data_IF_130554990048
#
_entry.id   IF_130554990048
#
_cell.length_a   1.000
_cell.length_b   1.000
_cell.length_c   1.000
_cell.angle_alpha   90.00
_cell.angle_beta   90.00
_cell.angle_gamma   90.00
#
_symmetry.space_group_name_H-M   'P 1'
#
loop_
_entity.id
_entity.type
_entity.pdbx_description
1 polymer ?
#
# COMPACT_ATOMS: atom_id res chain seq x y z
N UNK A 1 17.39 10.53 9.02
CA UNK A 1 16.16 9.97 9.43
C UNK A 1 15.28 9.02 8.22
N UNK A 2 16.45 7.84 7.37
CA UNK A 2 15.62 6.94 6.71
C UNK A 2 14.54 6.27 7.41
N UNK A 3 13.10 6.37 7.05
CA UNK A 3 12.22 5.85 7.58
C UNK A 3 12.55 4.51 6.96
N UNK A 4 12.68 3.67 8.04
CA UNK A 4 12.67 1.96 7.18
C UNK A 4 10.91 1.58 6.58
N UNK A 5 11.41 0.93 5.82
CA UNK A 5 10.13 0.18 5.49
C UNK A 5 9.16 -0.54 6.45
N UNK A 6 8.05 -0.20 6.37
CA UNK A 6 7.35 -0.87 7.44
C UNK A 6 6.84 -2.51 6.45
N UNK A 7 7.39 -3.18 5.99
CA UNK A 7 7.26 -4.33 4.98
C UNK A 7 7.49 -5.69 6.11
N UNK A 8 6.76 -5.62 7.36
CA UNK A 8 6.51 -6.67 7.69
C UNK A 8 5.42 -8.04 7.84
N UNK A 9 5.85 -8.97 7.38
CA UNK A 9 4.97 -9.81 6.02
C UNK A 9 3.69 -10.03 6.58
N UNK A 10 2.70 -9.26 7.06
CA UNK A 10 1.53 -9.13 7.60
C UNK A 10 0.77 -7.46 6.80
N UNK A 11 0.77 -7.44 5.63
CA UNK A 11 0.35 -6.49 4.97
C UNK A 11 -1.06 -6.32 4.04
N UNK A 12 -1.69 -5.76 5.29
CA UNK A 12 -3.45 -5.18 5.23
C UNK A 12 -3.30 -4.22 3.47
N UNK A 13 -2.03 -4.17 2.70
CA UNK A 13 -2.05 -3.64 1.87
C UNK A 13 -1.39 -4.25 0.55
N UNK A 14 -1.69 -4.17 -0.92
CA UNK A 14 -1.68 -5.30 -2.00
C UNK A 14 -0.23 -6.04 -1.93
N UNK A 15 -0.33 -7.11 -2.29
CA UNK A 15 1.43 -7.89 -1.67
C UNK A 15 1.94 -7.49 -2.94
N UNK A 16 2.43 -6.94 -3.83
CA UNK A 16 3.37 -6.27 -5.19
C UNK A 16 4.16 -5.61 -4.70
N UNK A 17 4.69 -5.26 -3.53
CA UNK A 17 5.83 -4.28 -3.17
C UNK A 17 6.98 -5.02 -2.70
N UNK A 18 7.76 -5.79 -3.70
CA UNK A 18 9.13 -6.11 -3.70
C UNK A 18 10.14 -4.81 -3.37
N UNK A 19 11.01 -4.92 -2.42
CA UNK A 19 11.47 -4.31 -1.67
C UNK A 19 12.64 -3.72 -2.75
N UNK A 20 12.24 -2.96 -4.01
CA UNK A 20 12.97 -2.47 -4.87
C UNK A 20 12.52 -1.37 -5.27
N UNK A 21 13.64 0.08 -5.71
CA UNK A 21 12.62 0.87 -6.38
C UNK A 21 12.29 0.53 -7.74
N UNK A 22 11.28 1.25 -8.08
CA UNK A 22 10.95 1.37 -9.73
C UNK A 22 11.15 1.91 -10.54
N UNK A 23 10.60 2.23 -11.84
CA UNK A 23 10.44 3.87 -12.37
C UNK A 23 9.31 3.89 -13.20
N UNK A 24 8.48 4.86 -13.76
CA UNK A 24 7.61 4.93 -14.06
C UNK A 24 7.74 4.49 -15.78
N UNK A 25 8.46 3.99 -16.00
CA UNK A 25 8.68 3.23 -17.50
C UNK A 25 9.05 1.65 -17.04
N UNK A 26 9.64 1.67 -16.10
CA UNK A 26 8.93 -0.05 -15.40
C UNK A 26 7.70 -0.31 -15.34
N UNK A 27 7.05 0.60 -14.48
CA UNK A 27 5.96 -0.02 -13.99
C UNK A 27 4.76 0.29 -15.31
N UNK A 28 4.97 1.30 -16.40
CA UNK A 28 3.70 1.14 -17.01
C UNK A 28 4.31 0.00 -18.47
N UNK A 29 5.48 -0.57 -18.18
CA UNK A 29 5.32 -1.57 -19.25
C UNK A 29 5.23 -2.99 -18.84
N UNK A 30 5.91 -3.12 -17.48
CA UNK A 30 5.67 -4.08 -16.73
C UNK A 30 4.19 -4.38 -15.36
N UNK A 31 3.76 -3.48 -15.24
CA UNK A 31 2.88 -3.32 -14.05
C UNK A 31 0.98 -3.80 -15.02
N UNK A 32 0.86 -5.08 -14.73
CA UNK A 32 -0.13 -5.65 -15.65
C UNK A 32 -1.76 -4.58 -15.47
N UNK A 33 -1.60 -4.69 -14.30
CA UNK A 33 -3.25 -3.32 -13.74
C UNK A 33 -2.75 -2.23 -14.34
N UNK A 34 -1.81 -1.52 -14.60
CA UNK A 34 -2.05 0.02 -15.79
C UNK A 34 -2.20 -0.14 -17.21
N UNK A 35 -2.21 -1.95 -17.55
CA UNK A 35 -2.56 -1.71 -19.04
C UNK A 35 -4.10 -1.82 -19.25
N UNK A 36 -4.77 -2.57 -18.25
CA UNK A 36 -6.19 -2.95 -17.89
C UNK A 36 -7.36 -1.78 -18.46
N UNK A 37 -8.33 -2.31 -18.98
CA UNK A 37 -9.47 -1.62 -19.23
C UNK A 37 -9.68 -0.44 -17.66
N UNK A 38 -10.92 0.33 -16.99
CA UNK A 38 -10.94 0.22 -16.36
C UNK A 38 -12.11 -0.09 -15.66
N UNK A 39 -12.69 -1.09 -16.50
CA UNK A 39 -13.86 -2.27 -15.71
C UNK A 39 -13.01 -3.58 -15.49
N UNK A 40 -11.64 -3.89 -16.05
CA UNK A 40 -10.97 -5.13 -15.33
C UNK A 40 -10.42 -4.91 -14.45
N UNK A 41 -9.85 -3.36 -14.54
CA UNK A 41 -9.04 -3.08 -13.69
C UNK A 41 -9.91 -2.79 -11.92
N UNK A 42 -10.79 -1.96 -12.19
CA UNK A 42 -12.14 -2.30 -11.26
C UNK A 42 -12.22 -3.64 -10.65
N UNK A 43 -12.85 -4.51 -11.43
CA UNK A 43 -12.71 -6.03 -11.04
C UNK A 43 -11.49 -6.82 -9.98
N UNK A 44 -9.96 -6.52 -10.89
CA UNK A 44 -8.99 -6.53 -9.99
C UNK A 44 -8.63 -6.17 -9.03
N UNK A 45 -9.39 -5.12 -8.55
CA UNK A 45 -8.86 -4.34 -7.17
C UNK A 45 -9.77 -4.94 -6.15
N UNK A 46 -10.98 -5.53 -6.61
CA UNK A 46 -11.80 -5.60 -5.63
C UNK A 46 -12.09 -6.73 -5.00
N UNK A 47 -11.01 -7.48 -4.50
CA UNK A 47 -10.44 -8.54 -4.01
C UNK A 47 -9.53 -7.95 -2.67
N UNK A 48 -10.29 -7.41 -2.00
CA UNK A 48 -9.64 -6.55 -0.88
C UNK A 48 -9.34 -7.51 0.52
N UNK A 49 -7.44 -7.56 0.70
CA UNK A 49 -7.29 -8.08 2.02
C UNK A 49 -8.09 -7.56 3.46
N UNK A 50 -7.95 -8.74 4.29
CA UNK A 50 -8.75 -8.06 5.46
C UNK A 50 -7.69 -7.05 5.68
N UNK A 51 -8.90 -5.97 6.77
CA UNK A 51 -7.72 -4.60 6.98
C UNK A 51 -6.63 -5.19 8.37
N UNK A 52 -5.66 -4.19 8.29
CA UNK A 52 -4.83 -4.89 9.19
C UNK A 52 -5.20 -4.27 10.55
N UNK A 53 -5.11 -5.16 11.73
CA UNK A 53 -5.10 -4.99 13.10
C UNK A 53 -5.48 -3.85 13.37
N UNK A 54 -4.11 -2.94 13.33
CA UNK A 54 -3.62 -1.90 13.97
C UNK A 54 -4.15 -0.53 12.83
N UNK A 55 -4.98 -0.64 12.12
CA UNK A 55 -5.42 0.40 11.08
C UNK A 55 -6.00 1.45 11.73
N UNK A 56 -6.57 1.54 12.80
CA UNK A 56 -7.12 2.79 13.66
C UNK A 56 -6.01 3.32 13.96
N UNK A 57 -5.61 2.73 14.87
CA UNK A 57 -4.45 3.36 15.46
C UNK A 57 -3.39 4.05 14.43
N UNK A 58 -3.10 3.33 13.29
CA UNK A 58 -2.22 3.91 12.21
C UNK A 58 -2.53 5.45 11.56
N UNK A 59 -3.79 4.96 11.54
CA UNK A 59 -4.59 6.46 10.81
C UNK A 59 -4.23 7.49 11.60
N UNK A 60 -4.92 7.61 13.03
CA UNK A 60 -4.60 8.25 14.40
C UNK A 60 -3.31 8.70 14.25
N UNK A 61 -2.30 8.56 14.10
CA UNK A 61 -0.96 8.70 14.16
C UNK A 61 -0.45 9.45 13.12
N UNK A 62 -0.93 8.76 11.83
CA UNK A 62 -0.30 9.40 10.34
C UNK A 62 -1.30 10.50 10.11
N UNK A 63 -1.94 10.77 10.44
CA UNK A 63 -2.86 12.14 10.69
C UNK A 63 -3.02 13.16 11.91
N UNK A 64 -1.81 13.04 12.21
CA UNK A 64 -1.68 14.03 13.62
C UNK A 64 -2.58 13.82 14.69
N UNK A 65 -3.29 13.35 14.86
CA UNK A 65 -3.78 13.03 16.33
C UNK A 65 -3.11 12.26 17.55
N UNK A 66 -2.22 11.91 17.25
CA UNK A 66 -1.26 11.11 18.33
C UNK A 66 -1.68 12.10 19.49
N UNK A 67 -1.48 11.47 20.86
CA UNK A 67 -1.37 12.30 21.95
C UNK A 67 -0.10 12.40 21.73
N UNK A 68 -0.01 14.15 22.44
CA UNK A 68 1.15 14.13 22.82
C UNK A 68 1.66 14.19 24.11
N UNK A 69 2.55 13.28 24.21
CA UNK A 69 3.53 13.06 25.43
C UNK A 69 3.27 14.21 26.06
N UNK A 70 3.13 14.68 27.32
CA UNK A 70 3.38 15.65 27.76
C UNK A 70 4.68 15.63 28.69
#
# INVERSE_FOLDING_TARGET
>A
MIFKPYDDFETGCPAYLVGYSSTIASERRWNPLLSMSREEFIEAVSDVPPKPAAMEQILRINQGRKETRQ
#
